data_IF_211733089414
#
_entry.id   IF_211733089414
#
_cell.length_a   1.000
_cell.length_b   1.000
_cell.length_c   1.000
_cell.angle_alpha   90.00
_cell.angle_beta   90.00
_cell.angle_gamma   90.00
#
_symmetry.space_group_name_H-M   'P 1'
#
loop_
_entity.id
_entity.type
_entity.pdbx_description
1 polymer ?
#
# COMPACT_ATOMS: atom_id res chain seq x y z
N UNK A 1 -33.19 0.80 8.82
CA UNK A 1 -32.17 0.01 7.96
C UNK A 1 -30.73 0.25 8.27
N UNK A 2 -30.05 -0.87 9.09
CA UNK A 2 -28.19 0.17 9.51
C UNK A 2 -27.75 -0.57 8.46
N UNK A 3 -26.90 1.13 8.13
CA UNK A 3 -25.88 1.00 6.88
C UNK A 3 -24.50 0.46 7.13
N UNK A 4 -24.47 -0.24 7.10
CA UNK A 4 -23.19 -1.29 6.86
C UNK A 4 -22.45 -0.26 6.84
N UNK A 5 -21.34 0.11 7.81
CA UNK A 5 -20.39 1.09 7.28
C UNK A 5 -18.88 -0.09 6.76
N UNK A 6 -19.19 0.21 5.34
CA UNK A 6 -18.03 -0.77 4.27
C UNK A 6 -16.86 -0.09 4.91
N UNK A 7 -15.84 -0.46 4.93
CA UNK A 7 -14.74 -0.37 5.30
C UNK A 7 -14.17 0.73 3.50
N UNK A 8 -14.58 0.35 3.00
CA UNK A 8 -14.21 0.43 1.63
C UNK A 8 -14.98 1.74 1.21
N UNK A 9 -15.45 1.93 1.66
CA UNK A 9 -16.59 3.72 1.09
C UNK A 9 -16.28 4.68 2.20
N UNK A 10 -14.80 4.41 2.83
CA UNK A 10 -13.89 5.42 3.00
C UNK A 10 -13.38 6.33 2.31
N UNK A 11 -13.56 7.74 2.22
CA UNK A 11 -12.50 8.54 1.13
C UNK A 11 -10.94 7.90 1.12
N UNK A 12 -10.56 8.26 -0.28
CA UNK A 12 -8.69 8.32 -0.05
C UNK A 12 -7.77 8.83 0.92
N UNK A 13 -8.49 9.92 1.04
CA UNK A 13 -7.87 10.27 1.90
C UNK A 13 -7.32 9.75 3.61
N UNK A 14 -8.85 9.05 3.72
CA UNK A 14 -8.51 8.39 5.25
C UNK A 14 -7.37 7.31 4.56
N UNK A 15 -7.55 6.69 3.67
CA UNK A 15 -6.42 5.32 3.43
C UNK A 15 -5.02 6.26 3.30
N UNK A 16 -4.60 7.22 2.85
CA UNK A 16 -3.54 7.80 2.80
C UNK A 16 -2.81 7.83 4.24
N UNK A 17 -3.85 8.56 5.12
CA UNK A 17 -3.42 8.51 6.74
C UNK A 17 -3.53 7.43 7.37
N UNK A 18 -4.41 6.29 6.96
CA UNK A 18 -4.03 4.76 7.46
C UNK A 18 -2.35 4.26 6.83
N UNK A 19 -2.43 4.47 5.50
CA UNK A 19 -1.00 4.21 5.30
C UNK A 19 0.37 4.98 5.39
N UNK A 20 0.33 5.73 6.05
CA UNK A 20 1.41 6.50 7.34
C UNK A 20 1.98 6.53 8.20
N UNK A 21 0.93 5.26 8.96
CA UNK A 21 1.49 4.52 9.72
C UNK A 21 1.87 2.69 9.40
N UNK A 22 1.70 2.69 8.36
CA UNK A 22 1.88 1.04 7.75
C UNK A 22 3.49 0.69 7.00
N UNK A 23 3.95 -0.28 7.50
CA UNK A 23 4.95 -0.54 6.02
C UNK A 23 4.81 -0.57 4.61
N UNK A 24 5.54 -0.15 3.58
CA UNK A 24 5.08 -0.13 2.50
C UNK A 24 4.50 -1.22 1.72
N UNK A 25 5.26 -2.50 2.73
CA UNK A 25 5.48 -3.92 2.01
C UNK A 25 4.08 -4.68 2.40
N UNK A 26 3.61 -3.83 3.52
CA UNK A 26 2.72 -4.61 4.13
C UNK A 26 1.26 -4.07 3.32
N UNK A 27 1.39 -3.12 3.14
CA UNK A 27 -0.03 -1.79 2.55
C UNK A 27 0.26 -2.43 1.58
N UNK A 28 1.49 -3.15 0.39
CA UNK A 28 1.11 -3.55 -1.19
C UNK A 28 0.47 -5.06 -1.07
N UNK A 29 1.29 -5.89 -0.28
CA UNK A 29 0.58 -7.01 -0.03
C UNK A 29 -0.97 -7.32 0.45
N UNK A 30 -1.21 -6.31 1.24
CA UNK A 30 -2.68 -6.30 1.75
C UNK A 30 -3.93 -5.61 0.77
N UNK A 31 -3.42 -4.65 0.06
CA UNK A 31 -4.52 -3.53 -0.41
C UNK A 31 -4.06 -3.54 -1.85
N UNK A 32 -3.71 -4.25 -2.47
CA UNK A 32 -3.13 -4.25 -3.94
C UNK A 32 -4.13 -4.93 -4.28
N UNK A 33 -4.24 -6.20 -4.50
CA UNK A 33 -5.08 -7.56 -4.69
C UNK A 33 -6.86 -7.22 -4.11
N UNK A 34 -6.99 -6.06 -3.45
CA UNK A 34 -8.67 -5.92 -2.68
C UNK A 34 -9.43 -5.69 -4.23
N UNK A 35 -9.25 -4.62 -4.69
CA UNK A 35 -9.94 -3.84 -6.04
C UNK A 35 -9.13 -2.93 -7.05
N UNK A 36 -9.89 -2.66 -7.82
CA UNK A 36 -8.99 -1.54 -8.74
C UNK A 36 -8.78 0.28 -8.19
N UNK A 37 -10.01 0.12 -7.46
CA UNK A 37 -9.54 1.67 -6.35
C UNK A 37 -8.62 1.70 -5.51
N UNK A 38 -7.63 0.44 -5.16
CA UNK A 38 -6.95 0.37 -3.94
C UNK A 38 -5.63 0.10 -5.07
N UNK A 39 -5.74 -0.54 -6.12
CA UNK A 39 -4.38 -0.24 -7.09
C UNK A 39 -4.45 1.14 -7.24
N UNK A 40 -4.96 1.66 -7.95
CA UNK A 40 -4.85 2.95 -8.70
C UNK A 40 -4.52 3.95 -7.17
N UNK A 41 -4.77 3.82 -5.70
CA UNK A 41 -4.06 4.47 -4.91
C UNK A 41 -3.08 4.11 -4.50
N UNK A 42 -2.36 3.11 -4.43
CA UNK A 42 -1.38 2.49 -4.45
C UNK A 42 -0.07 2.93 -5.40
N UNK A 43 -0.88 3.09 -6.86
CA UNK A 43 0.42 3.74 -8.08
C UNK A 43 0.54 5.06 -7.61
N UNK A 44 -0.64 5.85 -7.03
CA UNK A 44 -0.81 7.12 -7.30
C UNK A 44 0.12 7.75 -5.54
N UNK A 45 0.27 6.37 -5.53
CA UNK A 45 0.90 7.04 -3.54
C UNK A 45 1.89 7.51 -3.56
N UNK A 46 2.15 8.92 -3.69
CA UNK A 46 3.18 9.33 -3.95
C UNK A 46 4.29 9.49 -2.31
N UNK A 47 4.05 8.50 -1.51
CA UNK A 47 4.62 8.42 -0.22
C UNK A 47 6.32 8.27 -0.30
N UNK A 48 6.98 8.92 -0.19
CA UNK A 48 8.72 8.50 0.04
C UNK A 48 8.85 6.96 0.53
N UNK A 49 9.76 5.98 0.52
CA UNK A 49 9.68 4.80 0.11
C UNK A 49 11.53 4.41 0.44
N UNK A 50 11.11 4.63 1.48
CA UNK A 50 12.92 4.07 2.34
C UNK A 50 13.19 2.81 1.83
N UNK A 51 14.30 2.35 1.19
CA UNK A 51 14.96 1.23 0.68
C UNK A 51 15.47 0.66 1.38
N UNK A 52 15.63 0.02 2.24
CA UNK A 52 16.81 -0.87 2.95
C UNK A 52 17.80 -1.47 2.35
N UNK A 53 18.61 -0.99 1.82
CA UNK A 53 19.53 -1.85 1.02
C UNK A 53 20.07 -2.86 1.35
N UNK A 54 20.77 -2.43 2.43
CA UNK A 54 21.34 -3.75 3.49
C UNK A 54 20.40 -5.21 4.22
N UNK A 55 19.44 -4.62 3.66
CA UNK A 55 18.18 -5.90 4.80
C UNK A 55 17.61 -6.83 2.94
N UNK A 56 18.50 -6.29 1.64
CA UNK A 56 17.82 -7.08 0.28
C UNK A 56 18.95 -7.96 -0.08
N UNK A 57 19.15 -9.10 -0.06
CA UNK A 57 19.74 -10.39 -0.23
C UNK A 57 20.11 -9.80 -1.91
N UNK A 58 21.46 -9.92 -2.15
CA UNK A 58 21.93 -9.20 -3.25
C UNK A 58 21.41 -10.06 -5.07
N UNK A 59 21.10 -11.04 -4.37
CA UNK A 59 19.88 -12.68 -5.42
C UNK A 59 18.79 -12.05 -5.63
N UNK A 60 18.27 -11.06 -4.11
CA UNK A 60 16.55 -10.34 -4.77
C UNK A 60 16.88 -9.15 -5.56
N UNK A 61 18.12 -8.58 -5.39
CA UNK A 61 18.62 -7.19 -5.72
C UNK A 61 18.60 -7.61 -7.38
N UNK A 62 19.29 -8.56 -7.78
CA UNK A 62 19.53 -9.02 -9.30
C UNK A 62 18.26 -9.22 -9.85
N UNK A 63 17.37 -10.52 -8.72
CA UNK A 63 16.14 -9.99 -9.85
C UNK A 63 15.24 -9.19 -10.14
N UNK A 64 15.53 -8.04 -9.75
CA UNK A 64 14.48 -6.63 -10.48
C UNK A 64 15.34 -5.33 -11.33
N UNK A 65 16.91 -5.92 -11.70
CA UNK A 65 17.61 -5.44 -12.25
C UNK A 65 17.60 -6.02 -13.80
#
# INVERSE_FOLDING_TARGET
TTTKCCFENLANETFYKIFEYLELNGIYHGFFYLNNRFQNLLVNLNIPFQINLSTISKSHFDLYN
#
